data_IF_931386470340
#
_entry.id   IF_931386470340
#
_cell.length_a   1.000
_cell.length_b   1.000
_cell.length_c   1.000
_cell.angle_alpha   90.00
_cell.angle_beta   90.00
_cell.angle_gamma   90.00
#
_symmetry.space_group_name_H-M   'P 1'
#
loop_
_entity.id
_entity.type
_entity.pdbx_description
1 polymer ?
#
# COMPACT_ATOMS: atom_id res chain seq x y z
N UNK A 1 23.23 49.54 37.66
CA UNK A 1 21.93 50.96 38.14
C UNK A 1 22.46 51.31 36.38
N UNK A 2 21.84 50.95 35.58
CA UNK A 2 20.57 50.83 35.16
C UNK A 2 20.48 52.53 34.60
N UNK A 3 20.13 52.99 33.51
CA UNK A 3 18.85 52.40 32.28
C UNK A 3 19.33 52.90 31.19
N UNK A 4 18.68 51.70 30.31
CA UNK A 4 17.59 51.45 29.69
C UNK A 4 17.24 52.37 28.71
N UNK A 5 17.03 52.30 27.38
CA UNK A 5 15.90 52.75 26.17
C UNK A 5 16.47 51.26 25.14
N UNK A 6 15.32 50.91 24.87
CA UNK A 6 15.24 49.73 24.09
C UNK A 6 14.19 50.22 22.94
N UNK A 7 14.60 50.32 21.77
CA UNK A 7 13.79 50.73 20.64
C UNK A 7 12.82 49.81 19.96
N UNK A 8 11.66 49.37 20.05
CA UNK A 8 11.47 48.27 19.31
C UNK A 8 11.31 48.48 17.36
N UNK A 9 11.86 47.80 16.72
CA UNK A 9 11.35 47.77 15.37
C UNK A 9 10.87 46.59 14.82
N UNK A 10 9.68 46.46 14.75
CA UNK A 10 8.77 45.75 13.80
C UNK A 10 8.82 45.41 12.74
N UNK A 11 9.30 44.26 12.00
CA UNK A 11 9.38 44.15 10.61
C UNK A 11 8.56 42.93 10.32
N UNK A 12 7.49 43.44 9.76
CA UNK A 12 6.26 42.79 9.45
C UNK A 12 7.06 41.80 7.66
N UNK A 13 6.73 40.25 7.75
CA UNK A 13 6.79 39.38 6.96
C UNK A 13 5.99 39.85 5.81
N UNK A 14 6.73 40.22 4.70
CA UNK A 14 5.74 40.16 3.43
C UNK A 14 5.74 39.05 2.80
N UNK A 15 4.93 38.24 2.95
CA UNK A 15 5.02 36.74 1.87
C UNK A 15 4.72 37.26 0.19
N UNK A 16 6.16 36.73 -0.52
CA UNK A 16 6.20 37.30 -2.26
C UNK A 16 4.91 36.64 -2.96
N UNK A 17 4.05 37.27 -3.72
CA UNK A 17 2.98 37.09 -4.64
C UNK A 17 3.87 36.33 -5.71
N UNK A 18 3.45 35.03 -5.70
CA UNK A 18 3.69 34.25 -7.20
C UNK A 18 3.71 35.09 -8.70
N UNK A 19 4.35 35.50 -9.13
CA UNK A 19 4.27 35.93 -11.01
C UNK A 19 4.24 34.93 -11.41
N UNK A 20 2.50 34.60 -12.23
CA UNK A 20 2.68 33.45 -13.35
C UNK A 20 3.86 34.29 -14.47
N UNK A 21 5.04 33.90 -15.21
CA UNK A 21 5.43 34.07 -16.44
C UNK A 21 5.46 32.89 -17.23
N UNK A 22 4.07 32.81 -18.50
CA UNK A 22 4.40 32.32 -19.45
C UNK A 22 5.94 31.86 -20.44
N UNK A 23 6.67 30.95 -20.55
CA UNK A 23 7.45 30.65 -21.01
C UNK A 23 6.89 29.52 -21.50
N UNK A 24 6.94 29.43 -22.85
CA UNK A 24 7.33 28.60 -24.36
C UNK A 24 7.79 28.47 -24.06
N UNK A 25 8.67 27.07 -24.42
CA UNK A 25 9.89 26.50 -25.21
C UNK A 25 9.45 24.94 -25.31
N UNK A 26 9.88 24.56 -26.97
CA UNK A 26 10.27 23.17 -28.25
C UNK A 26 10.36 22.18 -27.11
N UNK A 27 9.46 20.96 -27.41
CA UNK A 27 9.71 19.44 -26.64
C UNK A 27 10.75 18.93 -27.40
N UNK A 28 11.23 17.80 -27.26
CA UNK A 28 11.85 16.49 -27.32
C UNK A 28 11.12 15.42 -27.18
N UNK A 29 11.08 14.32 -27.98
CA UNK A 29 10.14 13.30 -27.57
C UNK A 29 10.17 12.03 -26.39
N UNK A 30 9.74 12.42 -25.61
CA UNK A 30 9.51 11.43 -24.80
C UNK A 30 8.79 9.88 -25.61
N UNK A 31 8.85 8.83 -25.59
CA UNK A 31 7.85 7.86 -25.53
C UNK A 31 7.11 7.93 -24.85
N UNK A 32 5.30 7.73 -24.96
CA UNK A 32 4.54 7.82 -24.39
C UNK A 32 4.31 5.97 -24.19
N UNK A 33 4.86 5.82 -22.89
CA UNK A 33 4.02 4.53 -22.45
C UNK A 33 2.34 4.70 -22.33
N UNK A 34 1.81 4.84 -23.57
CA UNK A 34 0.36 4.50 -23.37
C UNK A 34 0.10 3.27 -22.33
N UNK A 35 -0.26 3.52 -20.82
CA UNK A 35 -1.25 2.40 -20.63
C UNK A 35 -2.21 2.69 -21.46
N UNK A 36 -2.64 1.73 -22.10
CA UNK A 36 -3.67 0.93 -22.64
C UNK A 36 -4.96 1.53 -22.36
N UNK A 37 -5.50 2.66 -22.83
CA UNK A 37 -7.26 3.21 -22.15
C UNK A 37 -8.21 2.30 -22.96
N UNK A 38 -7.88 1.06 -23.37
CA UNK A 38 -8.88 0.39 -23.56
C UNK A 38 -9.05 -0.62 -22.46
N UNK A 39 -9.17 0.02 -21.15
CA UNK A 39 -10.28 -0.90 -20.63
C UNK A 39 -11.29 -0.78 -21.34
N UNK A 40 -11.74 -1.78 -22.15
CA UNK A 40 -13.16 -1.52 -22.75
C UNK A 40 -14.11 -1.48 -21.44
N UNK A 41 -15.09 -0.12 -21.20
CA UNK A 41 -16.43 -0.31 -20.53
C UNK A 41 -16.50 -1.41 -20.80
N UNK A 42 -17.10 -2.60 -19.80
CA UNK A 42 -17.41 -3.77 -19.51
C UNK A 42 -18.61 -3.19 -19.12
N UNK A 43 -19.85 -3.35 -20.07
CA UNK A 43 -21.00 -2.98 -19.38
C UNK A 43 -21.12 -4.37 -18.61
N UNK A 44 -22.13 -3.62 -17.79
CA UNK A 44 -22.60 -5.01 -16.36
C UNK A 44 -23.28 -6.17 -17.00
N UNK A 45 -22.73 -6.86 -17.15
CA UNK A 45 -22.78 -8.02 -17.56
C UNK A 45 -23.49 -8.85 -15.91
N UNK A 46 -24.99 -8.71 -15.96
CA UNK A 46 -25.73 -9.05 -14.76
C UNK A 46 -25.18 -10.77 -15.00
N UNK A 47 -24.10 -10.98 -13.86
CA UNK A 47 -23.68 -12.43 -13.45
C UNK A 47 -25.24 -12.31 -12.52
N UNK A 48 -25.66 -13.65 -11.73
CA UNK A 48 -26.32 -13.80 -11.24
C UNK A 48 -25.78 -13.95 -9.49
N UNK A 49 -26.85 -12.62 -8.57
CA UNK A 49 -25.39 -13.06 -7.49
C UNK A 49 -25.05 -14.29 -7.08
N UNK A 50 -23.94 -14.25 -6.16
CA UNK A 50 -23.53 -15.63 -5.62
C UNK A 50 -24.49 -16.07 -4.97
N UNK A 51 -24.94 -17.54 -4.79
CA UNK A 51 -25.67 -17.87 -3.93
C UNK A 51 -25.27 -17.80 -2.42
N UNK A 52 -26.05 -16.91 -1.67
CA UNK A 52 -25.99 -16.70 -0.50
C UNK A 52 -25.59 -18.23 0.20
N UNK A 53 -24.18 -18.53 0.43
CA UNK A 53 -23.49 -19.29 1.33
C UNK A 53 -22.82 -18.64 2.11
N UNK A 54 -23.18 -19.54 3.83
CA UNK A 54 -22.93 -18.67 4.67
C UNK A 54 -21.89 -17.90 5.27
N UNK A 55 -21.88 -16.46 5.14
CA UNK A 55 -21.12 -15.34 6.18
C UNK A 55 -20.62 -16.48 7.65
N UNK A 56 -19.06 -16.93 7.16
CA UNK A 56 -18.91 -17.28 8.61
C UNK A 56 -18.94 -16.27 9.81
N UNK A 57 -19.97 -16.65 10.33
CA UNK A 57 -20.00 -16.15 11.56
C UNK A 57 -18.31 -15.96 12.63
N UNK A 58 -18.02 -14.93 12.77
CA UNK A 58 -17.05 -14.35 13.72
C UNK A 58 -16.93 -15.49 15.29
N UNK A 59 -16.09 -15.96 15.59
CA UNK A 59 -15.74 -16.84 17.24
C UNK A 59 -15.70 -18.74 16.47
N UNK A 60 -15.61 -19.03 15.40
CA UNK A 60 -14.96 -20.16 15.43
C UNK A 60 -13.39 -20.15 14.74
N UNK A 61 -12.60 -21.14 14.85
CA UNK A 61 -11.29 -21.12 14.61
C UNK A 61 -11.67 -21.41 12.71
N UNK A 62 -10.42 -20.76 11.74
CA UNK A 62 -11.19 -21.10 10.24
C UNK A 62 -10.93 -22.02 9.68
N UNK A 63 -12.16 -22.48 9.38
CA UNK A 63 -11.98 -24.08 9.10
C UNK A 63 -11.69 -24.43 8.08
N UNK A 64 -10.03 -24.91 7.73
CA UNK A 64 -9.50 -24.87 6.86
C UNK A 64 -9.91 -25.75 5.99
N UNK A 65 -10.77 -27.12 6.43
CA UNK A 65 -10.98 -28.20 5.52
C UNK A 65 -12.41 -27.74 4.71
N UNK A 66 -13.19 -26.51 5.35
CA UNK A 66 -14.41 -25.98 4.97
C UNK A 66 -13.90 -24.94 3.54
N UNK A 67 -12.64 -24.37 3.99
CA UNK A 67 -12.22 -23.36 2.42
C UNK A 67 -11.65 -24.09 1.61
N UNK A 68 -11.21 -25.49 2.15
CA UNK A 68 -10.50 -26.40 1.02
C UNK A 68 -11.92 -26.84 0.19
N UNK A 69 -12.68 -27.52 1.20
CA UNK A 69 -13.85 -28.05 0.07
C UNK A 69 -14.13 -26.96 -0.72
N UNK A 70 -14.84 -25.91 -0.25
CA UNK A 70 -15.43 -24.72 -1.23
C UNK A 70 -14.61 -23.62 -1.76
N UNK A 71 -13.73 -23.64 -1.66
CA UNK A 71 -12.43 -22.89 -2.78
C UNK A 71 -11.49 -23.43 -3.37
N UNK A 72 -11.36 -24.70 -3.30
CA UNK A 72 -11.07 -25.64 -4.23
C UNK A 72 -10.89 -25.59 -5.37
N UNK A 73 -9.95 -24.89 -6.64
CA UNK A 73 -9.92 -25.29 -8.01
C UNK A 73 -9.90 -23.82 -8.34
N UNK A 74 -9.81 -22.93 -7.66
CA UNK A 74 -9.88 -21.64 -7.90
C UNK A 74 -8.30 -21.19 -7.94
N UNK A 75 -7.35 -21.77 -8.02
CA UNK A 75 -5.99 -21.14 -7.65
C UNK A 75 -5.50 -21.02 -6.67
N UNK A 76 -6.29 -21.28 -5.23
CA UNK A 76 -6.00 -20.75 -3.66
C UNK A 76 -5.71 -22.50 -3.10
N UNK A 77 -5.11 -22.62 -2.34
CA UNK A 77 -4.47 -23.13 -1.17
C UNK A 77 -4.70 -22.97 -0.05
N UNK A 78 -5.01 -23.72 1.34
CA UNK A 78 -5.06 -22.67 2.75
C UNK A 78 -4.34 -23.76 3.54
N UNK A 79 -3.41 -23.30 4.22
CA UNK A 79 -2.64 -23.52 5.50
C UNK A 79 -2.84 -22.87 6.77
N UNK A 80 -3.15 -24.04 7.98
CA UNK A 80 -3.24 -23.32 9.38
C UNK A 80 -1.84 -22.62 9.80
N UNK A 81 -2.24 -21.81 10.43
CA UNK A 81 -0.74 -21.41 11.10
C UNK A 81 -1.43 -21.08 12.71
N UNK A 82 -1.37 -21.50 13.34
CA UNK A 82 -1.86 -21.22 14.94
C UNK A 82 -3.85 -20.94 14.69
N UNK A 83 -3.97 -19.68 15.11
CA UNK A 83 -4.92 -19.08 15.17
C UNK A 83 -5.26 -18.33 13.70
N UNK A 84 -4.57 -18.45 12.73
CA UNK A 84 -4.90 -17.68 11.57
C UNK A 84 -4.73 -18.56 10.04
N UNK A 85 -5.26 -18.14 9.20
CA UNK A 85 -4.97 -19.39 7.80
C UNK A 85 -4.87 -18.38 7.04
N UNK A 86 -3.37 -19.16 5.96
CA UNK A 86 -2.63 -18.74 5.27
C UNK A 86 -3.24 -18.85 3.62
N UNK A 87 -4.04 -18.09 2.64
CA UNK A 87 -4.39 -18.35 1.95
C UNK A 87 -3.23 -18.48 0.63
N UNK A 88 -2.57 -19.56 0.27
CA UNK A 88 -1.49 -19.54 -0.81
C UNK A 88 -2.63 -19.30 -2.27
N UNK A 89 -1.95 -18.28 -3.30
CA UNK A 89 -3.02 -18.07 -4.61
C UNK A 89 -1.43 -18.13 -5.24
N UNK A 90 -1.90 -19.21 -6.59
CA UNK A 90 -0.94 -19.58 -7.23
C UNK A 90 -1.77 -19.53 -9.01
N UNK A 91 -0.89 -19.08 -9.86
CA UNK A 91 -0.63 -18.90 -11.10
C UNK A 91 -0.14 -20.12 -11.74
N UNK A 92 -0.38 -20.62 -12.97
CA UNK A 92 0.15 -21.29 -13.75
C UNK A 92 1.36 -20.93 -14.33
N UNK A 93 1.55 -19.25 -14.92
CA UNK A 93 2.86 -18.72 -15.34
C UNK A 93 4.01 -18.63 -14.02
N UNK A 94 3.27 -19.71 -12.61
CA UNK A 94 4.61 -19.55 -11.75
C UNK A 94 4.58 -18.52 -10.48
N UNK A 95 3.50 -17.19 -10.94
CA UNK A 95 3.52 -16.43 -10.19
C UNK A 95 2.58 -16.70 -9.02
N UNK A 96 3.19 -16.30 -7.95
CA UNK A 96 2.20 -16.66 -5.88
C UNK A 96 2.36 -15.70 -5.30
N UNK A 97 1.27 -15.60 -4.58
CA UNK A 97 1.15 -14.63 -3.54
C UNK A 97 0.29 -15.84 -2.13
N UNK A 98 0.93 -15.28 -0.87
CA UNK A 98 0.63 -15.57 0.40
C UNK A 98 -0.24 -14.29 1.35
N UNK A 99 -1.39 -14.62 1.48
CA UNK A 99 -2.46 -13.99 2.22
C UNK A 99 -2.49 -14.74 3.95
N UNK A 100 -1.99 -14.08 4.72
CA UNK A 100 -2.66 -13.89 6.21
C UNK A 100 -4.25 -13.64 6.09
N UNK A 101 -5.50 -14.14 6.12
CA UNK A 101 -6.75 -13.69 5.86
C UNK A 101 -7.48 -13.32 6.75
N UNK A 102 -7.09 -13.53 8.75
CA UNK A 102 -7.52 -12.53 9.66
C UNK A 102 -6.76 -10.85 9.16
N UNK A 103 -5.59 -11.20 9.21
CA UNK A 103 -5.35 -9.62 9.14
C UNK A 103 -5.02 -8.99 7.99
N UNK A 104 -5.84 -9.57 7.06
CA UNK A 104 -5.74 -9.09 5.28
C UNK A 104 -4.71 -8.37 4.79
N UNK A 105 -3.65 -9.59 5.31
CA UNK A 105 -2.30 -8.90 4.89
C UNK A 105 -1.76 -9.91 3.84
N UNK A 106 -0.87 -9.49 2.95
CA UNK A 106 -0.50 -9.94 1.68
C UNK A 106 1.37 -10.53 2.17
N UNK A 107 1.66 -11.37 2.60
CA UNK A 107 3.08 -11.55 3.40
C UNK A 107 4.11 -12.49 2.01
N UNK A 108 3.56 -12.66 0.83
CA UNK A 108 4.78 -12.92 0.09
C UNK A 108 4.31 -12.77 -1.15
N UNK A 109 4.59 -12.52 -2.50
CA UNK A 109 4.70 -12.14 -3.98
C UNK A 109 5.78 -12.42 -4.62
N UNK A 110 5.88 -13.54 -5.02
CA UNK A 110 6.82 -13.91 -6.13
C UNK A 110 6.06 -14.23 -7.48
N UNK A 111 7.04 -13.64 -8.74
CA UNK A 111 6.94 -13.59 -10.11
C UNK A 111 8.15 -13.63 -10.73
N UNK A 112 7.48 -14.82 -11.28
CA UNK A 112 8.42 -15.56 -12.44
C UNK A 112 9.23 -14.19 -13.05
N UNK A 113 10.64 -14.58 -13.45
CA UNK A 113 11.55 -13.35 -14.34
C UNK A 113 12.17 -14.16 -15.51
N UNK A 114 12.32 -13.11 -16.63
CA UNK A 114 12.45 -13.59 -17.79
C UNK A 114 14.09 -15.01 -17.82
N UNK A 115 14.56 -14.94 -16.75
CA UNK A 115 15.33 -16.35 -16.77
C UNK A 115 15.31 -17.77 -16.13
N UNK A 116 14.01 -17.49 -16.16
CA UNK A 116 12.92 -18.71 -15.40
C UNK A 116 12.98 -18.76 -14.49
N UNK A 117 13.78 -17.81 -13.38
CA UNK A 117 13.69 -17.95 -12.15
C UNK A 117 12.38 -17.28 -11.35
N UNK A 118 12.22 -17.39 -10.36
CA UNK A 118 11.36 -16.52 -9.54
C UNK A 118 11.84 -15.87 -8.39
N UNK A 119 11.46 -14.52 -8.50
CA UNK A 119 11.65 -13.24 -7.49
C UNK A 119 10.80 -12.93 -5.96
N UNK A 120 11.16 -12.90 -5.18
CA UNK A 120 10.09 -12.82 -4.00
C UNK A 120 10.17 -10.91 -3.93
N UNK A 121 9.26 -10.05 -4.01
CA UNK A 121 8.89 -8.68 -4.05
C UNK A 121 8.69 -8.23 -2.89
N UNK A 122 8.25 -8.57 -1.81
CA UNK A 122 7.50 -8.46 -0.68
C UNK A 122 8.62 -8.98 0.26
N UNK A 123 8.69 -7.80 1.11
CA UNK A 123 9.76 -8.22 2.32
C UNK A 123 9.03 -8.24 3.75
N UNK A 124 9.30 -9.23 4.35
CA UNK A 124 8.20 -9.65 5.58
C UNK A 124 9.59 -10.53 6.47
N UNK A 125 9.34 -9.92 7.99
CA UNK A 125 10.38 -11.05 8.86
C UNK A 125 9.15 -11.29 9.97
N UNK A 126 9.45 -12.21 10.87
CA UNK A 126 8.72 -12.70 12.11
C UNK A 126 9.56 -11.89 13.14
N UNK A 127 8.10 -11.55 14.28
CA UNK A 127 9.27 -10.70 15.35
C UNK A 127 8.36 -11.13 16.46
N UNK A 128 9.10 -11.58 17.50
CA UNK A 128 8.23 -12.22 18.78
C UNK A 128 8.17 -10.87 20.19
N UNK A 129 6.80 -10.62 20.36
CA UNK A 129 6.35 -9.31 20.96
C UNK A 129 6.33 -10.19 22.52
N UNK A 130 6.13 -9.24 23.54
CA UNK A 130 6.48 -9.36 24.83
C UNK A 130 5.64 -10.25 25.47
N UNK A 131 4.28 -11.14 24.99
CA UNK A 131 3.31 -11.73 25.30
C UNK A 131 3.21 -13.15 24.80
N UNK A 132 5.19 -13.28 23.92
CA UNK A 132 4.82 -15.02 23.43
C UNK A 132 4.39 -14.94 21.91
N UNK A 133 3.62 -13.80 21.80
CA UNK A 133 2.63 -13.73 20.31
C UNK A 133 3.74 -13.50 19.55
N UNK A 134 3.88 -14.46 18.44
CA UNK A 134 4.55 -14.52 17.22
C UNK A 134 4.01 -13.54 16.11
N UNK A 135 4.43 -12.08 15.63
CA UNK A 135 3.68 -11.48 14.68
C UNK A 135 4.64 -11.47 13.33
N UNK A 136 4.02 -11.79 12.40
CA UNK A 136 4.74 -11.42 10.80
C UNK A 136 4.03 -10.13 10.43
N UNK A 137 5.71 -9.08 10.20
CA UNK A 137 5.42 -7.76 9.73
C UNK A 137 6.13 -8.01 8.39
N UNK A 138 5.56 -6.68 7.95
CA UNK A 138 6.17 -6.25 6.74
C UNK A 138 4.95 -6.62 5.82
N UNK A 139 5.56 -7.17 4.67
CA UNK A 139 4.16 -7.35 3.56
C UNK A 139 3.68 -5.97 2.86
N UNK A 140 2.24 -6.58 2.57
CA UNK A 140 1.14 -5.46 2.44
C UNK A 140 -0.34 -5.59 3.24
N UNK A 141 -0.29 -4.59 3.83
CA UNK A 141 -1.11 -4.60 4.36
C UNK A 141 -2.04 -2.80 4.65
N UNK A 142 -3.52 -2.87 4.67
CA UNK A 142 -4.31 -1.67 4.81
C UNK A 142 -4.01 -1.34 6.09
N UNK A 143 -3.89 -0.04 6.44
CA UNK A 143 -3.75 0.85 7.70
C UNK A 143 -5.00 2.05 7.43
N UNK A 144 -5.25 2.50 8.81
CA UNK A 144 -6.04 3.17 9.01
C UNK A 144 -6.18 3.64 11.00
N UNK A 145 -6.25 5.06 11.11
CA UNK A 145 -5.84 5.85 12.37
C UNK A 145 -7.42 5.44 13.18
N UNK A 146 -8.15 4.44 12.58
CA UNK A 146 -9.47 3.95 13.84
C UNK A 146 -8.69 2.98 14.89
N UNK A 147 -8.49 3.63 15.80
CA UNK A 147 -7.96 2.73 17.06
C UNK A 147 -9.06 1.67 17.19
N UNK A 148 -7.99 0.32 17.23
CA UNK A 148 -8.48 -0.52 18.28
C UNK A 148 -8.06 -1.77 17.44
N UNK A 149 -7.21 -2.58 18.62
CA UNK A 149 -6.73 -3.75 18.22
C UNK A 149 -7.04 -4.85 17.98
N UNK A 150 -8.50 -5.02 17.67
CA UNK A 150 -9.22 -6.31 17.91
C UNK A 150 -10.27 -6.48 16.57
N UNK A 151 -10.40 -5.87 15.70
CA UNK A 151 -10.60 -6.16 14.48
C UNK A 151 -10.18 -6.55 13.23
N UNK A 152 -10.18 -7.68 13.08
CA UNK A 152 -9.55 -8.80 12.11
C UNK A 152 -10.71 -9.07 10.85
N UNK A 153 -9.91 -9.15 9.75
CA UNK A 153 -11.02 -9.20 8.30
C UNK A 153 -11.80 -10.77 8.21
N UNK A 154 -12.76 -11.07 7.40
CA UNK A 154 -13.64 -12.26 7.54
C UNK A 154 -13.00 -12.38 5.97
N UNK A 155 -12.94 -13.59 5.63
CA UNK A 155 -12.82 -14.35 4.29
C UNK A 155 -14.60 -14.36 3.56
N UNK A 156 -14.66 -13.29 2.72
CA UNK A 156 -16.12 -13.41 2.27
C UNK A 156 -16.02 -14.40 0.39
N UNK A 157 -14.94 -14.55 0.06
CA UNK A 157 -14.91 -15.17 -1.07
C UNK A 157 -13.58 -15.37 -1.64
N UNK A 158 -13.16 -16.55 -2.86
CA UNK A 158 -12.27 -16.47 -3.52
C UNK A 158 -12.66 -16.97 -4.71
N UNK A 159 -12.22 -16.00 -6.07
CA UNK A 159 -12.74 -16.34 -7.03
C UNK A 159 -11.61 -16.26 -8.26
N UNK A 160 -11.86 -16.66 -9.28
CA UNK A 160 -11.02 -16.62 -10.41
C UNK A 160 -10.13 -18.28 -10.85
N UNK A 161 -9.26 -18.43 -11.43
CA UNK A 161 -8.63 -19.44 -11.69
C UNK A 161 -7.06 -19.55 -11.80
N UNK A 162 -6.18 -20.61 -11.85
CA UNK A 162 -4.74 -20.39 -12.22
C UNK A 162 -4.28 -20.28 -13.48
N UNK A 163 -5.25 -19.88 -14.33
CA UNK A 163 -4.77 -19.50 -15.85
C UNK A 163 -4.96 -17.88 -16.04
N UNK A 164 -5.88 -17.37 -15.12
CA UNK A 164 -5.92 -16.15 -15.61
C UNK A 164 -5.68 -15.06 -14.43
N UNK A 165 -6.19 -15.10 -13.24
CA UNK A 165 -6.31 -14.55 -12.00
C UNK A 165 -7.35 -15.56 -10.71
N UNK A 166 -6.47 -15.04 -9.71
CA UNK A 166 -7.06 -15.48 -8.76
C UNK A 166 -7.15 -14.18 -8.11
N UNK A 167 -8.58 -14.11 -7.15
CA UNK A 167 -8.71 -12.87 -6.27
C UNK A 167 -9.00 -13.23 -5.33
N UNK A 168 -8.86 -12.84 -3.43
CA UNK A 168 -9.14 -12.95 -2.41
C UNK A 168 -10.37 -11.75 -2.03
N UNK A 169 -11.57 -11.88 -1.77
CA UNK A 169 -12.50 -10.53 -0.96
C UNK A 169 -12.60 -11.24 0.18
N UNK A 170 -12.06 -10.19 1.04
CA UNK A 170 -11.93 -9.81 2.88
C UNK A 170 -13.23 -8.68 3.04
N UNK A 171 -13.81 -8.86 4.10
CA UNK A 171 -14.68 -7.87 4.78
C UNK A 171 -14.49 -7.66 6.49
N UNK A 172 -14.36 -6.34 7.03
CA UNK A 172 -14.10 -5.90 7.85
C UNK A 172 -15.63 -4.88 8.25
N UNK A 173 -15.98 -4.96 9.19
CA UNK A 173 -16.76 -3.87 10.13
C UNK A 173 -16.09 -3.18 11.15
N UNK A 174 -16.27 -1.73 10.65
CA UNK A 174 -16.08 -0.98 12.22
C UNK A 174 -16.62 -1.09 13.51
N UNK A 175 -16.44 -1.84 14.37
CA UNK A 175 -17.40 -1.49 15.42
C UNK A 175 -17.60 -0.64 16.74
N UNK A 176 -16.44 0.09 16.29
CA UNK A 176 -16.40 1.99 16.79
C UNK A 176 -17.39 2.63 15.86
N UNK A 177 -16.98 2.73 15.07
CA UNK A 177 -18.14 3.26 13.51
C UNK A 177 -18.96 1.86 13.02
N UNK A 178 -20.00 1.49 13.73
CA UNK A 178 -21.31 0.56 13.43
C UNK A 178 -21.43 0.81 11.75
N UNK A 179 -21.59 1.82 11.27
CA UNK A 179 -21.62 2.35 9.81
C UNK A 179 -21.17 2.61 8.78
N UNK A 180 -19.75 1.75 9.35
CA UNK A 180 -18.57 1.57 8.20
C UNK A 180 -18.39 0.44 7.88
N UNK A 181 -18.60 -0.17 6.43
CA UNK A 181 -17.53 -1.49 5.89
C UNK A 181 -17.04 -1.27 5.24
N UNK A 182 -15.89 -2.19 5.53
CA UNK A 182 -14.62 -2.11 4.72
C UNK A 182 -14.30 -3.68 3.73
N UNK A 183 -14.17 -3.43 2.65
CA UNK A 183 -13.77 -4.55 1.92
C UNK A 183 -12.19 -4.32 0.93
N UNK A 184 -11.52 -5.53 0.87
CA UNK A 184 -9.99 -5.59 0.60
C UNK A 184 -10.12 -6.85 -0.48
N UNK A 185 -10.16 -6.91 -1.76
CA UNK A 185 -9.54 -7.38 -2.67
C UNK A 185 -8.22 -7.15 -3.07
N UNK A 186 -7.93 -8.70 -2.87
CA UNK A 186 -6.46 -8.57 -3.08
C UNK A 186 -6.54 -9.96 -4.43
N UNK A 187 -6.11 -9.23 -5.76
CA UNK A 187 -5.84 -9.84 -7.24
C UNK A 187 -4.45 -10.34 -7.33
N UNK A 188 -4.11 -11.79 -7.98
CA UNK A 188 -3.01 -12.07 -8.63
C UNK A 188 -3.59 -12.24 -9.96
N UNK A 189 -2.54 -11.40 -11.12
CA UNK A 189 -2.58 -11.66 -12.11
C UNK A 189 -1.55 -11.59 -12.72
N UNK A 190 -1.49 -12.82 -13.45
CA UNK A 190 0.44 -12.57 -14.43
C UNK A 190 1.47 -12.38 -13.83
N UNK A 191 1.34 -11.22 -14.31
CA UNK A 191 2.67 -9.67 -13.07
C UNK A 191 2.80 -9.25 -12.55
N UNK A 192 1.17 -8.91 -11.71
CA UNK A 192 0.34 -8.23 -11.05
C UNK A 192 0.09 -8.53 -9.89
N UNK A 193 0.29 -7.59 -8.50
CA UNK A 193 -0.31 -8.14 -7.57
C UNK A 193 -1.33 -6.46 -7.43
N UNK A 194 -2.61 -6.59 -6.66
CA UNK A 194 -3.38 -5.62 -6.89
C UNK A 194 -4.09 -5.78 -5.57
N UNK A 195 -4.22 -4.81 -4.49
CA UNK A 195 -4.70 -4.91 -3.55
C UNK A 195 -5.88 -3.25 -3.62
N UNK A 196 -7.00 -3.63 -3.78
CA UNK A 196 -8.13 -2.69 -3.17
C UNK A 196 -8.65 -3.20 -2.46
N UNK A 197 -9.16 -1.56 -1.82
CA UNK A 197 -9.96 -1.15 -0.61
C UNK A 197 -11.19 -0.42 -0.98
N UNK A 198 -12.24 -0.70 -0.86
CA UNK A 198 -13.36 -0.28 -0.28
C UNK A 198 -14.00 0.36 0.93
N UNK A 199 -14.20 1.49 0.89
CA UNK A 199 -14.65 1.94 2.44
C UNK A 199 -16.28 2.45 1.76
N UNK A 200 -17.33 1.75 2.59
CA UNK A 200 -18.68 2.28 2.27
C UNK A 200 -19.35 3.13 3.45
N UNK A 201 -19.75 4.17 4.02
CA UNK A 201 -20.44 4.71 4.44
C UNK A 201 -21.84 4.82 4.55
N UNK A 202 -22.48 3.45 5.33
CA UNK A 202 -24.14 3.17 5.66
C UNK A 202 -24.60 3.79 6.51
N UNK A 203 -23.82 4.30 7.14
CA UNK A 203 -24.40 5.55 8.21
C UNK A 203 -25.17 6.91 7.70
N UNK A 204 -25.91 7.89 8.80
CA UNK A 204 -26.37 8.86 8.10
C UNK A 204 -25.82 9.93 8.26
N UNK A 205 -24.19 10.13 8.79
CA UNK A 205 -23.41 11.44 9.15
C UNK A 205 -22.40 11.11 8.18
N UNK A 206 -21.94 12.06 7.74
CA UNK A 206 -20.51 12.19 6.81
C UNK A 206 -19.63 11.66 7.94
N UNK A 207 -18.54 10.56 7.27
CA UNK A 207 -17.51 10.78 7.99
C UNK A 207 -16.05 10.65 7.19
N UNK A 208 -15.18 11.11 8.15
CA UNK A 208 -14.08 10.98 7.76
C UNK A 208 -12.83 10.16 8.16
N UNK A 209 -11.92 9.66 7.15
CA UNK A 209 -10.95 8.75 7.32
C UNK A 209 -9.89 9.21 7.01
N UNK A 210 -9.30 8.97 8.33
CA UNK A 210 -7.47 9.70 8.57
C UNK A 210 -6.56 8.38 8.50
N UNK A 211 -5.41 8.43 7.89
CA UNK A 211 -4.24 7.57 8.10
C UNK A 211 -4.30 6.20 7.66
N UNK A 212 -5.48 6.40 6.61
CA UNK A 212 -5.75 5.45 5.28
C UNK A 212 -4.82 5.02 3.98
N UNK A 213 -4.22 4.08 3.89
CA UNK A 213 -3.26 3.29 2.95
C UNK A 213 -3.05 2.16 3.24
N UNK A 214 -2.37 1.88 1.67
CA UNK A 214 -1.78 0.19 1.58
C UNK A 214 -0.40 0.79 1.14
N UNK A 215 0.11 0.47 2.26
CA UNK A 215 1.37 0.45 1.99
C UNK A 215 2.69 -0.57 1.72
N UNK A 216 3.04 -0.74 0.96
CA UNK A 216 4.19 -2.24 0.67
C UNK A 216 5.31 -1.72 1.03
N UNK A 217 6.05 -3.04 1.67
CA UNK A 217 7.49 -3.30 2.29
C UNK A 217 7.98 -4.34 0.72
N UNK A 218 8.84 -3.46 0.23
CA UNK A 218 9.78 -3.90 -0.98
C UNK A 218 10.78 -4.36 -0.62
N UNK A 219 11.42 -5.76 -1.25
CA UNK A 219 12.97 -6.40 -0.74
C UNK A 219 13.30 -5.52 -1.88
N UNK A 220 14.49 -5.06 -1.13
CA UNK A 220 15.38 -4.72 -1.72
C UNK A 220 17.05 -5.15 -1.93
N UNK A 221 18.09 -5.42 -2.12
CA UNK A 221 19.31 -5.50 -1.73
C UNK A 221 19.98 -4.78 -1.00
N UNK A 222 20.15 -3.44 -1.27
CA UNK A 222 20.55 -2.10 -0.36
C UNK A 222 19.54 -0.90 -1.03
N UNK A 223 19.56 -0.32 0.34
CA UNK A 223 19.17 1.02 -0.12
C UNK A 223 19.90 2.17 -1.26
N UNK A 224 21.26 1.87 -0.93
CA UNK A 224 22.46 3.09 -2.14
C UNK A 224 21.54 2.04 -3.76
N UNK A 225 21.71 0.84 -3.67
CA UNK A 225 21.41 0.23 -4.63
C UNK A 225 19.75 0.24 -5.59
N UNK A 226 19.07 1.11 -5.05
CA UNK A 226 17.54 1.62 -4.90
C UNK A 226 17.32 2.75 -5.24
N UNK A 227 16.63 3.16 -6.64
CA UNK A 227 16.06 4.19 -7.06
C UNK A 227 14.83 4.39 -7.45
N UNK A 228 13.98 5.39 -7.10
CA UNK A 228 12.59 5.66 -7.64
C UNK A 228 12.90 6.52 -8.56
N UNK A 229 12.29 5.74 -9.88
CA UNK A 229 12.08 6.96 -11.40
C UNK A 229 10.83 7.06 -11.27
N UNK A 230 10.85 8.79 -11.76
CA UNK A 230 9.62 8.77 -12.41
C UNK A 230 9.01 10.26 -11.24
N UNK A 231 9.54 10.29 -10.34
CA UNK A 231 8.80 11.29 -9.13
C UNK A 231 9.17 12.76 -9.58
N UNK A 232 9.76 13.25 -10.64
CA UNK A 232 9.87 14.63 -11.15
C UNK A 232 9.16 15.48 -11.27
N UNK A 233 8.92 16.66 -10.40
CA UNK A 233 7.98 17.43 -10.48
C UNK A 233 7.07 17.06 -9.28
N UNK A 234 7.15 16.20 -8.57
CA UNK A 234 5.86 15.74 -7.58
C UNK A 234 6.57 16.80 -6.65
N UNK A 235 5.75 17.34 -5.74
CA UNK A 235 5.77 18.11 -4.24
C UNK A 235 6.21 16.93 -3.32
N UNK A 236 6.93 16.82 -1.86
CA UNK A 236 7.08 16.48 -1.09
C UNK A 236 6.42 17.17 0.32
N UNK A 237 6.41 16.41 1.49
CA UNK A 237 6.46 16.53 2.45
C UNK A 237 7.38 16.01 3.56
N UNK A 238 8.12 16.26 3.97
CA UNK A 238 8.88 15.52 4.82
C UNK A 238 8.15 15.49 6.05
N UNK A 239 8.18 13.73 6.67
CA UNK A 239 7.23 13.79 7.76
C UNK A 239 8.12 12.52 8.58
N UNK A 240 7.30 11.96 9.89
CA UNK A 240 7.92 10.85 10.47
C UNK A 240 7.92 9.79 10.03
N UNK A 241 8.32 8.57 10.62
CA UNK A 241 8.45 7.33 9.88
C UNK A 241 6.51 7.09 9.96
N UNK A 242 6.10 7.06 9.17
CA UNK A 242 4.63 6.35 9.48
C UNK A 242 4.44 4.94 8.92
N UNK A 243 4.97 3.80 9.62
CA UNK A 243 4.65 2.36 9.75
C UNK A 243 3.31 1.80 9.52
N UNK A 244 2.71 1.19 8.80
CA UNK A 244 1.30 0.36 8.85
C UNK A 244 1.32 -0.11 10.20
N UNK A 245 -0.23 -0.72 10.23
CA UNK A 245 -0.80 -1.63 11.59
C UNK A 245 0.52 -2.79 11.57
N UNK A 246 1.09 -3.13 10.69
CA UNK A 246 1.87 -4.55 11.27
C UNK A 246 3.78 -4.16 10.81
N UNK A 247 4.30 -2.93 11.08
CA UNK A 247 5.05 -2.16 10.88
C UNK A 247 5.79 -1.40 12.22
N UNK A 248 6.95 -1.72 12.52
CA UNK A 248 7.35 -1.04 13.90
C UNK A 248 8.44 0.25 13.81
N UNK A 249 7.91 1.51 14.60
CA UNK A 249 7.54 1.37 15.97
C UNK A 249 6.50 2.83 16.09
N UNK A 250 5.71 2.26 16.64
CA UNK A 250 4.68 3.28 17.05
C UNK A 250 5.16 4.31 18.37
N UNK A 251 5.71 5.53 17.64
CA UNK A 251 5.92 6.77 18.88
C UNK A 251 4.72 7.51 18.74
N UNK A 252 4.22 7.88 19.84
CA UNK A 252 3.01 9.14 19.89
C UNK A 252 4.08 10.53 19.59
N UNK A 253 4.46 10.91 18.39
CA UNK A 253 5.45 11.94 17.79
C UNK A 253 4.66 12.65 17.30
N UNK A 254 3.92 14.14 17.86
CA UNK A 254 3.12 14.90 16.94
C UNK A 254 4.12 14.94 15.70
N UNK A 255 2.61 15.30 14.73
CA UNK A 255 2.84 15.45 13.34
C UNK A 255 3.66 16.62 13.00
N UNK A 256 5.23 16.44 13.19
CA UNK A 256 6.12 17.41 12.48
C UNK A 256 6.11 17.39 11.40
N UNK A 257 5.47 17.73 10.22
CA UNK A 257 5.79 17.80 9.19
C UNK A 257 7.10 19.00 8.82
N UNK A 258 8.16 18.41 8.36
CA UNK A 258 9.31 18.71 7.96
C UNK A 258 9.55 19.64 6.78
N UNK A 259 10.83 19.59 6.24
CA UNK A 259 10.65 20.47 4.99
C UNK A 259 9.51 19.85 3.86
N UNK A 260 9.07 20.59 3.17
CA UNK A 260 8.52 20.41 1.91
C UNK A 260 9.40 21.28 0.66
N UNK A 261 9.36 20.34 -0.74
CA UNK A 261 9.95 20.84 -1.63
C UNK A 261 9.10 20.15 -2.73
N UNK A 262 9.75 20.18 -4.12
CA UNK A 262 9.36 19.06 -5.36
C UNK A 262 10.85 18.40 -5.75
N UNK A 263 10.67 17.27 -6.13
CA UNK A 263 11.34 16.63 -6.96
C UNK A 263 11.96 16.83 -7.87
N UNK A 264 13.11 17.82 -7.97
CA UNK A 264 13.78 17.95 -8.91
C UNK A 264 14.65 16.96 -10.00
N UNK A 265 14.79 16.04 -9.42
CA UNK A 265 15.93 14.67 -10.27
C UNK A 265 14.94 13.55 -10.70
N UNK A 266 15.05 13.30 -11.51
CA UNK A 266 14.32 12.06 -12.61
C UNK A 266 14.05 10.87 -12.28
N UNK A 267 15.23 10.42 -10.75
CA UNK A 267 15.46 9.83 -10.04
C UNK A 267 16.00 10.36 -8.52
N UNK A 268 15.26 9.46 -7.55
CA UNK A 268 15.63 9.19 -5.97
C UNK A 268 16.31 8.54 -5.63
N UNK A 269 17.75 8.70 -5.31
CA UNK A 269 17.96 7.43 -4.74
C UNK A 269 18.20 7.36 -3.12
N UNK A 270 17.95 5.65 -2.81
CA UNK A 270 17.04 5.96 -1.47
C UNK A 270 18.44 5.27 -0.43
N UNK A 271 19.12 5.78 -0.50
CA UNK A 271 20.67 5.32 0.15
C UNK A 271 20.55 5.88 1.58
N UNK A 272 20.12 7.52 1.65
CA UNK A 272 19.83 7.91 3.26
C UNK A 272 18.51 7.81 3.98
N UNK A 273 18.19 7.74 5.45
CA UNK A 273 17.08 7.57 5.79
C UNK A 273 15.67 8.97 5.58
N UNK A 274 14.80 8.50 4.94
CA UNK A 274 13.79 9.51 4.67
C UNK A 274 12.38 8.91 4.64
N UNK A 275 11.63 9.52 4.98
CA UNK A 275 9.94 9.52 5.27
C UNK A 275 9.31 10.71 4.67
N UNK A 276 8.42 10.76 3.80
CA UNK A 276 8.47 11.47 2.89
C UNK A 276 6.85 11.11 2.32
N UNK A 277 5.99 12.10 1.96
CA UNK A 277 4.78 11.93 1.54
C UNK A 277 4.55 12.90 0.37
N UNK A 278 4.72 12.15 -0.75
CA UNK A 278 4.70 13.02 -1.91
C UNK A 278 2.93 13.03 -2.38
N UNK A 279 2.82 14.42 -2.84
CA UNK A 279 1.82 14.87 -3.84
C UNK A 279 1.84 15.18 -5.53
N UNK A 280 0.79 15.12 -5.51
CA UNK A 280 0.68 15.45 -7.27
C UNK A 280 1.96 14.06 -8.16
N UNK A 281 1.92 13.10 -7.44
CA UNK A 281 2.92 12.09 -7.62
C UNK A 281 2.10 11.94 -9.26
N UNK A 282 2.78 11.20 -10.14
CA UNK A 282 2.20 10.46 -11.60
C UNK A 282 1.34 8.96 -10.55
N UNK A 283 0.60 8.71 -11.45
CA UNK A 283 -0.72 7.42 -11.15
C UNK A 283 0.60 6.23 -11.22
N UNK A 284 1.65 5.99 -11.42
CA UNK A 284 2.69 5.15 -11.50
C UNK A 284 3.68 5.20 -11.89
N UNK A 285 4.64 4.93 -10.68
CA UNK A 285 6.62 5.25 -10.91
C UNK A 285 7.21 4.06 -10.67
N UNK A 286 8.70 3.91 -11.02
CA UNK A 286 8.92 2.80 -10.37
C UNK A 286 10.01 2.52 -9.98
N UNK A 287 9.90 1.70 -9.20
CA UNK A 287 11.22 1.10 -8.12
C UNK A 287 12.30 0.17 -8.93
N UNK A 288 13.33 0.72 -9.26
CA UNK A 288 14.80 -0.44 -9.66
C UNK A 288 15.92 -0.31 -8.43
N UNK A 289 16.13 -2.00 -8.56
CA UNK A 289 17.15 -2.41 -7.71
C UNK A 289 18.06 -2.52 -8.68
N UNK A 290 19.11 -2.19 -8.54
CA UNK A 290 20.14 -2.94 -9.46
C UNK A 290 21.26 -3.80 -8.97
N UNK A 291 21.33 -4.26 -7.66
CA UNK A 291 21.80 -5.51 -6.80
C UNK A 291 20.91 -6.23 -7.32
N UNK A 292 19.87 -5.95 -7.21
CA UNK A 292 18.81 -7.53 -7.65
C UNK A 292 18.57 -7.15 -8.54
N UNK A 293 19.00 -6.44 -9.97
CA UNK A 293 18.43 -6.28 -11.08
C UNK A 293 17.31 -6.53 -11.22
N UNK A 294 16.12 -6.09 -10.76
CA UNK A 294 14.59 -6.17 -11.01
C UNK A 294 14.05 -4.78 -10.32
N UNK A 295 13.35 -4.50 -10.98
CA UNK A 295 11.96 -3.30 -11.30
C UNK A 295 10.91 -3.97 -10.37
N UNK A 296 9.97 -2.86 -9.85
CA UNK A 296 8.53 -2.84 -10.01
C UNK A 296 8.23 -1.74 -10.11
N UNK A 297 7.44 -1.62 -10.95
CA UNK A 297 6.07 -0.36 -11.65
C UNK A 297 5.15 -0.15 -10.08
N UNK A 298 5.10 0.49 -9.28
CA UNK A 298 3.62 0.76 -7.96
C UNK A 298 2.89 2.25 -8.80
N UNK A 299 1.67 1.44 -8.98
CA UNK A 299 0.82 1.92 -9.57
C UNK A 299 -0.48 2.38 -8.36
N UNK A 300 -1.45 3.05 -8.58
CA UNK A 300 -1.98 3.98 -7.37
C UNK A 300 -3.40 4.40 -8.23
N UNK A 301 -4.32 3.98 -7.85
CA UNK A 301 -5.85 4.64 -8.02
C UNK A 301 -6.35 5.34 -6.63
N UNK A 302 -6.93 6.33 -6.83
CA UNK A 302 -8.43 6.65 -5.58
C UNK A 302 -7.98 7.01 -4.69
N UNK A 303 -6.42 7.23 -4.18
CA UNK A 303 -5.55 8.17 -3.58
C UNK A 303 -4.65 9.26 -4.09
N UNK A 304 -4.56 10.02 -3.37
CA UNK A 304 -4.11 11.24 -3.94
C UNK A 304 -2.57 11.68 -3.63
N UNK A 305 -1.88 10.92 -2.70
CA UNK A 305 -1.12 10.78 -1.95
C UNK A 305 0.12 9.80 -1.91
N UNK A 306 1.13 9.63 -2.10
CA UNK A 306 2.24 8.18 -2.00
C UNK A 306 2.93 8.58 -0.75
N UNK A 307 2.83 7.24 0.18
CA UNK A 307 3.81 7.36 0.91
C UNK A 307 5.33 6.71 0.64
N UNK A 308 6.41 7.50 1.03
CA UNK A 308 7.85 6.59 0.90
C UNK A 308 8.75 6.91 1.73
N UNK A 309 9.10 5.42 2.57
CA UNK A 309 10.05 5.36 3.40
C UNK A 309 11.29 4.48 2.97
N UNK A 310 12.32 5.35 3.39
CA UNK A 310 13.68 3.98 3.19
C UNK A 310 14.58 4.14 4.89
N UNK A 311 14.52 3.55 5.59
CA UNK A 311 16.20 3.17 6.29
C UNK A 311 17.47 3.73 6.32
N UNK A 312 17.37 3.61 5.04
CA UNK A 312 18.82 4.02 4.67
C UNK A 312 19.24 3.36 4.79
N UNK A 313 21.18 3.22 4.46
CA UNK A 313 22.12 2.03 4.80
C UNK A 313 22.12 2.22 6.00
N UNK A 314 22.39 3.09 7.09
CA UNK A 314 22.84 3.20 8.43
C UNK A 314 22.08 1.79 9.66
N UNK A 315 21.19 0.97 8.77
CA UNK A 315 19.93 -0.10 9.37
C UNK A 315 21.08 -1.27 9.57
N UNK A 316 22.08 -1.62 10.50
CA UNK A 316 22.90 -2.71 10.74
C UNK A 316 21.55 -3.69 11.22
N UNK A 317 20.60 -4.23 10.41
CA UNK A 317 20.05 -5.55 10.71
C UNK A 317 20.71 -7.04 10.22
N UNK A 318 20.84 -7.66 10.92
CA UNK A 318 21.32 -9.00 10.62
C UNK A 318 20.92 -9.98 9.42
N UNK A 319 19.82 -9.33 8.98
CA UNK A 319 18.53 -10.36 8.90
C UNK A 319 18.81 -10.24 6.91
N UNK A 320 19.61 -10.82 6.56
CA UNK A 320 19.56 -11.06 4.68
C UNK A 320 18.92 -10.23 3.83
N UNK A 321 18.28 -8.87 4.15
CA UNK A 321 17.76 -8.30 2.95
C UNK A 321 17.24 -7.15 3.46
N UNK A 322 17.48 -6.17 2.36
CA UNK A 322 17.23 -4.34 2.94
C UNK A 322 15.47 -4.45 2.18
N UNK A 323 14.99 -3.64 2.60
CA UNK A 323 13.43 -2.89 2.37
C UNK A 323 13.46 -1.46 2.80
N UNK A 324 11.80 -1.11 1.30
CA UNK A 324 11.69 0.28 1.61
C UNK A 324 10.47 0.03 1.61
N UNK A 325 9.58 0.92 1.77
CA UNK A 325 8.36 1.27 2.54
C UNK A 325 7.10 2.05 1.53
N UNK A 326 6.52 1.89 0.57
CA UNK A 326 6.00 2.23 -0.70
C UNK A 326 4.66 2.11 -0.89
N UNK A 327 3.77 3.03 -1.45
CA UNK A 327 2.63 3.17 -1.30
C UNK A 327 1.78 4.16 -0.94
N UNK A 328 0.37 4.05 -1.94
CA UNK A 328 -0.46 5.31 -1.81
C UNK A 328 -1.03 5.62 -0.43
N UNK A 329 -1.19 6.70 -0.08
CA UNK A 329 -2.10 6.84 1.17
C UNK A 329 -2.63 8.40 1.23
N UNK A 330 -3.25 8.18 2.30
CA UNK A 330 -4.23 9.63 2.65
C UNK A 330 -3.90 10.32 4.37
N UNK A 331 -2.05 10.21 4.18
CA UNK A 331 -1.81 10.87 5.36
C UNK A 331 -1.89 12.57 5.90
N UNK A 332 -1.66 13.65 4.66
CA UNK A 332 -1.84 14.95 4.84
C UNK A 332 -3.89 15.19 4.81
N UNK A 333 -4.64 14.30 3.81
CA UNK A 333 -5.53 14.80 3.59
C UNK A 333 -7.06 13.67 3.68
N UNK A 334 -7.66 13.72 5.14
CA UNK A 334 -8.69 12.61 5.33
C UNK A 334 -9.10 12.55 4.46
N UNK A 335 -9.77 11.19 3.94
CA UNK A 335 -10.90 10.98 3.38
C UNK A 335 -12.21 11.28 3.63
N UNK A 336 -12.94 12.19 2.92
CA UNK A 336 -14.33 12.49 3.51
C UNK A 336 -15.39 11.74 2.53
N UNK A 337 -16.30 11.06 3.17
CA UNK A 337 -17.36 9.99 2.66
C UNK A 337 -18.97 10.09 3.14
N UNK A 338 -19.61 10.87 2.57
CA UNK A 338 -21.07 11.15 2.86
C UNK A 338 -22.04 9.91 2.36
N UNK A 339 -22.91 9.63 3.64
CA UNK A 339 -23.69 9.07 3.46
C UNK A 339 -24.65 8.44 2.65
N UNK A 340 -24.32 6.83 2.49
CA UNK A 340 -24.45 5.87 1.62
C UNK A 340 -23.32 5.96 0.27
N UNK A 341 -22.04 6.52 0.41
CA UNK A 341 -20.95 6.80 -0.68
C UNK A 341 -20.15 5.59 -0.40
N UNK A 342 -19.14 5.11 -1.23
CA UNK A 342 -18.31 4.43 -1.16
C UNK A 342 -17.08 4.90 -1.83
N UNK A 343 -16.01 5.07 -1.02
CA UNK A 343 -14.65 5.52 -1.29
C UNK A 343 -13.66 4.21 -1.32
N UNK A 344 -12.94 4.34 -2.90
CA UNK A 344 -11.94 3.25 -3.62
C UNK A 344 -10.63 3.94 -3.58
N UNK A 345 -9.53 3.04 -3.38
CA UNK A 345 -8.47 3.00 -3.39
C UNK A 345 -7.43 1.91 -3.55
N UNK A 346 -6.84 2.12 -4.74
CA UNK A 346 -5.87 0.15 -5.19
C UNK A 346 -4.45 0.85 -5.19
N UNK A 347 -3.63 -0.13 -4.80
CA UNK A 347 -2.35 -0.81 -5.08
C UNK A 347 -1.88 -1.13 -6.01
N UNK A 348 -1.02 -1.05 -7.34
CA UNK A 348 -0.40 -1.96 -7.74
C UNK A 348 0.90 -2.30 -7.81
N UNK A 349 1.05 -3.48 -7.49
CA UNK A 349 2.80 -3.72 -7.69
C UNK A 349 3.23 -4.57 -8.90
N UNK A 350 3.84 -4.05 -10.22
CA UNK A 350 3.92 -4.83 -11.23
C UNK A 350 5.28 -4.89 -11.52
N UNK A 351 5.78 -6.44 -12.07
CA UNK A 351 6.90 -6.30 -12.10
C UNK A 351 6.97 -6.29 -13.54
N UNK A 352 7.98 -5.86 -14.10
CA UNK A 352 8.07 -5.97 -15.59
C UNK A 352 8.73 -6.81 -16.55
N UNK A 353 9.83 -7.23 -15.52
CA UNK A 353 10.69 -7.80 -15.94
C UNK A 353 10.37 -9.64 -16.38
N UNK A 354 9.29 -10.10 -16.20
CA UNK A 354 8.53 -11.08 -16.65
C UNK A 354 8.97 -12.21 -17.37
#
# INVERSE_FOLDING_TARGET
>A
MALSHSTVVSHGCTLPLCRYSKLRLLSSPSLPLHFNKTVKRLESFHLPPPSAAAAASSYFPIDVEYLKREFSGHGATFEDIGETCVAKLKLDNGSSANVTLTRGMVTSYKVKVWHGGKVELLHTWVEQEEEEEVVIRGGVSSAFSSSDDTEEWSLHGITGDSENCVQVELRRSDKKIKDIEMKQIITLRGDTLSIELCVTNKGVSPISIKGCSLVSYLTVSTPEATYAVGLEGSDFVETTPFLPRFGLVQGEEEDKYGLSGEEESNYKQLSEEMSRIYTLAPSSFTIIDRGRRNSVVVGREGFEEVYMYSPGSKLESYTKSAYVCIGPSSLLNPISLDPGCVWRGVLHLHNPNS
#
